data_IF_796211642852
#
_entry.id   IF_796211642852
#
_cell.length_a   1.000
_cell.length_b   1.000
_cell.length_c   1.000
_cell.angle_alpha   90.00
_cell.angle_beta   90.00
_cell.angle_gamma   90.00
#
_symmetry.space_group_name_H-M   'P 1'
#
loop_
_entity.id
_entity.type
_entity.pdbx_description
1 polymer ?
2 polymer ?
3 non-polymer ?
4 water ?
#
# COMPACT_ATOMS: atom_id res chain seq x y z
N UNK A 1 4.59 9.98 26.97
CA UNK A 1 5.58 11.09 27.05
C UNK A 1 6.39 11.21 25.77
N UNK A 2 6.98 12.39 25.58
CA UNK A 2 7.64 12.77 24.32
C UNK A 2 8.75 11.84 23.86
N UNK A 3 9.67 11.49 24.75
CA UNK A 3 10.78 10.59 24.43
C UNK A 3 10.31 9.21 23.95
N UNK A 4 9.34 8.64 24.67
CA UNK A 4 8.74 7.37 24.27
C UNK A 4 8.08 7.49 22.89
N UNK A 5 7.37 8.58 22.64
CA UNK A 5 6.73 8.77 21.33
C UNK A 5 7.76 8.86 20.21
N UNK A 6 8.90 9.49 20.48
CA UNK A 6 9.96 9.55 19.47
C UNK A 6 10.64 8.21 19.26
N UNK A 7 10.86 7.46 20.35
CA UNK A 7 11.39 6.11 20.25
C UNK A 7 10.42 5.17 19.51
N UNK A 8 9.11 5.34 19.75
CA UNK A 8 8.11 4.62 18.95
C UNK A 8 8.24 4.98 17.45
N UNK A 9 8.28 6.27 17.17
CA UNK A 9 8.44 6.74 15.78
C UNK A 9 9.64 6.10 15.11
N UNK A 10 10.77 6.10 15.82
CA UNK A 10 12.03 5.55 15.30
C UNK A 10 11.96 4.02 15.14
N UNK A 11 11.38 3.35 16.13
CA UNK A 11 11.19 1.91 16.05
C UNK A 11 10.38 1.53 14.80
N UNK A 12 9.32 2.29 14.55
CA UNK A 12 8.48 2.06 13.37
C UNK A 12 9.25 2.35 12.08
N UNK A 13 9.98 3.46 12.01
CA UNK A 13 10.85 3.71 10.83
C UNK A 13 11.87 2.57 10.57
N UNK A 14 12.57 2.14 11.60
CA UNK A 14 13.53 1.05 11.47
C UNK A 14 12.84 -0.21 10.97
N UNK A 15 11.67 -0.52 11.52
CA UNK A 15 10.92 -1.70 11.06
C UNK A 15 10.55 -1.59 9.60
N UNK A 16 10.20 -0.37 9.18
CA UNK A 16 9.75 -0.08 7.84
C UNK A 16 10.91 -0.26 6.85
N UNK A 17 12.08 0.22 7.22
CA UNK A 17 13.27 0.00 6.40
C UNK A 17 13.59 -1.50 6.27
N UNK A 18 13.39 -2.27 7.35
CA UNK A 18 13.65 -3.73 7.35
C UNK A 18 12.63 -4.56 6.55
N UNK A 19 11.44 -3.99 6.34
CA UNK A 19 10.29 -4.68 5.75
C UNK A 19 10.08 -4.33 4.27
N UNK A 20 10.44 -3.12 3.87
CA UNK A 20 10.17 -2.62 2.52
C UNK A 20 11.46 -2.23 1.80
N UNK A 21 11.96 -3.11 0.92
CA UNK A 21 13.26 -2.89 0.26
C UNK A 21 13.29 -1.62 -0.60
N UNK A 22 12.15 -1.25 -1.19
CA UNK A 22 12.06 -0.04 -2.01
C UNK A 22 11.25 1.10 -1.34
N UNK A 23 11.98 2.06 -0.77
CA UNK A 23 11.38 3.16 -0.01
C UNK A 23 10.91 4.30 -0.94
N UNK A 24 10.11 5.22 -0.41
CA UNK A 24 9.78 6.45 -1.13
C UNK A 24 11.05 7.25 -1.44
N UNK A 25 12.02 7.29 -0.51
CA UNK A 25 13.26 8.03 -0.77
C UNK A 25 13.93 7.56 -2.07
N UNK A 26 14.08 6.24 -2.20
CA UNK A 26 14.71 5.63 -3.37
C UNK A 26 13.85 5.87 -4.61
N UNK A 27 12.55 5.64 -4.47
CA UNK A 27 11.62 5.81 -5.60
C UNK A 27 11.73 7.21 -6.22
N UNK A 28 11.77 8.23 -5.35
CA UNK A 28 11.78 9.61 -5.83
C UNK A 28 13.14 9.92 -6.48
N UNK A 29 14.22 9.34 -5.95
CA UNK A 29 15.53 9.46 -6.57
C UNK A 29 15.46 8.96 -8.02
N UNK A 30 14.79 7.82 -8.22
CA UNK A 30 14.59 7.24 -9.54
C UNK A 30 13.73 8.11 -10.45
N UNK A 31 12.56 8.52 -9.96
CA UNK A 31 11.64 9.37 -10.72
C UNK A 31 12.23 10.74 -11.08
N UNK A 32 13.17 11.25 -10.28
CA UNK A 32 13.77 12.55 -10.58
C UNK A 32 15.15 12.44 -11.24
N UNK A 33 15.60 11.22 -11.50
CA UNK A 33 16.90 10.98 -12.09
C UNK A 33 18.07 11.44 -11.24
N UNK A 34 17.92 11.40 -9.92
CA UNK A 34 19.04 11.76 -9.06
C UNK A 34 19.69 10.53 -8.43
N UNK A 35 19.91 9.55 -9.29
CA UNK A 35 20.50 8.25 -8.94
C UNK A 35 21.56 7.93 -9.99
N UNK A 36 22.54 7.07 -9.65
CA UNK A 36 23.59 6.69 -10.60
C UNK A 36 23.17 5.59 -11.58
N UNK A 37 22.28 4.71 -11.14
CA UNK A 37 21.91 3.55 -11.95
C UNK A 37 21.04 3.90 -13.15
N UNK A 38 20.95 2.96 -14.07
CA UNK A 38 20.21 3.10 -15.32
C UNK A 38 18.79 3.65 -15.13
N UNK A 39 18.41 4.58 -16.01
CA UNK A 39 17.02 5.01 -16.18
C UNK A 39 16.13 3.79 -16.35
N UNK A 40 14.93 3.78 -15.76
CA UNK A 40 14.02 2.65 -15.92
C UNK A 40 13.50 2.55 -17.37
N UNK A 41 13.25 1.34 -17.87
CA UNK A 41 12.59 1.19 -19.16
C UNK A 41 11.14 1.66 -19.09
N UNK A 42 10.73 2.46 -20.06
CA UNK A 42 9.37 2.98 -20.12
C UNK A 42 8.46 2.04 -20.91
N UNK A 43 7.37 1.59 -20.28
CA UNK A 43 6.29 0.89 -20.97
C UNK A 43 5.17 1.89 -21.26
N UNK A 44 5.00 2.24 -22.53
CA UNK A 44 4.04 3.25 -22.94
C UNK A 44 3.07 2.73 -24.02
N UNK A 45 3.34 1.51 -24.51
CA UNK A 45 2.52 0.86 -25.52
C UNK A 45 2.74 -0.65 -25.57
N UNK A 46 2.04 -1.31 -26.47
CA UNK A 46 2.01 -2.77 -26.55
C UNK A 46 3.36 -3.43 -26.81
N UNK A 47 4.08 -2.97 -27.84
CA UNK A 47 5.37 -3.55 -28.18
C UNK A 47 6.49 -3.05 -27.26
N UNK A 48 6.28 -1.88 -26.66
CA UNK A 48 7.15 -1.38 -25.61
C UNK A 48 7.06 -2.29 -24.39
N UNK A 49 5.84 -2.74 -24.09
CA UNK A 49 5.59 -3.75 -23.07
C UNK A 49 6.26 -5.10 -23.39
N UNK A 50 6.32 -5.43 -24.67
CA UNK A 50 6.95 -6.64 -25.18
C UNK A 50 8.43 -6.71 -24.79
N UNK A 51 9.16 -5.66 -25.15
CA UNK A 51 10.58 -5.54 -24.88
C UNK A 51 10.89 -5.57 -23.38
N UNK A 52 10.03 -4.92 -22.59
CA UNK A 52 10.19 -4.87 -21.15
C UNK A 52 9.82 -6.18 -20.47
N UNK A 53 8.84 -6.88 -21.02
CA UNK A 53 8.40 -8.19 -20.52
C UNK A 53 9.57 -9.18 -20.38
N UNK A 54 10.62 -8.94 -21.15
CA UNK A 54 11.89 -9.66 -21.00
C UNK A 54 12.54 -9.28 -19.67
N UNK A 55 12.98 -8.02 -19.58
CA UNK A 55 13.77 -7.53 -18.45
C UNK A 55 12.99 -7.47 -17.14
N UNK A 69 -2.86 -14.71 -24.72
CA UNK A 69 -3.07 -14.03 -23.44
C UNK A 69 -3.07 -12.51 -23.63
N UNK A 70 -4.25 -11.89 -23.69
CA UNK A 70 -4.34 -10.46 -24.05
C UNK A 70 -3.57 -9.53 -23.09
N UNK A 71 -3.14 -8.39 -23.63
CA UNK A 71 -2.33 -7.41 -22.89
C UNK A 71 -2.89 -7.08 -21.49
N UNK A 72 -4.18 -6.74 -21.41
CA UNK A 72 -4.81 -6.31 -20.15
C UNK A 72 -4.80 -7.39 -19.06
N UNK A 73 -4.96 -8.65 -19.47
CA UNK A 73 -4.89 -9.79 -18.56
C UNK A 73 -3.46 -10.01 -18.04
N UNK A 74 -2.48 -9.96 -18.93
CA UNK A 74 -1.08 -10.14 -18.56
C UNK A 74 -0.65 -9.12 -17.49
N UNK A 75 -1.03 -7.86 -17.70
CA UNK A 75 -0.75 -6.79 -16.74
C UNK A 75 -1.41 -7.09 -15.37
N UNK A 76 -2.69 -7.47 -15.41
CA UNK A 76 -3.54 -7.77 -14.24
C UNK A 76 -2.99 -9.01 -13.50
N UNK A 77 -2.52 -10.01 -14.25
CA UNK A 77 -1.88 -11.18 -13.65
C UNK A 77 -0.56 -10.78 -13.00
N UNK A 78 0.19 -9.92 -13.68
CA UNK A 78 1.45 -9.39 -13.20
C UNK A 78 1.34 -8.59 -11.90
N UNK A 79 0.39 -7.66 -11.85
CA UNK A 79 -0.01 -6.95 -10.63
C UNK A 79 -0.16 -7.87 -9.39
N UNK A 80 -0.71 -9.06 -9.62
CA UNK A 80 -1.05 -9.99 -8.52
C UNK A 80 0.19 -10.55 -7.83
N UNK A 81 1.19 -10.91 -8.62
CA UNK A 81 2.42 -11.42 -8.06
C UNK A 81 3.09 -10.37 -7.15
N UNK A 82 3.17 -9.12 -7.63
CA UNK A 82 3.65 -7.99 -6.81
C UNK A 82 2.75 -7.73 -5.61
N UNK A 83 1.43 -7.80 -5.81
CA UNK A 83 0.48 -7.62 -4.73
C UNK A 83 0.74 -8.65 -3.60
N UNK A 84 0.87 -9.94 -3.95
CA UNK A 84 1.08 -10.92 -2.87
C UNK A 84 2.43 -10.74 -2.17
N UNK A 85 3.46 -10.37 -2.94
CA UNK A 85 4.76 -10.05 -2.36
C UNK A 85 4.65 -8.89 -1.37
N UNK A 86 3.90 -7.85 -1.74
CA UNK A 86 3.66 -6.69 -0.89
C UNK A 86 2.83 -7.05 0.34
N UNK A 87 1.84 -7.95 0.20
CA UNK A 87 1.10 -8.48 1.36
C UNK A 87 2.07 -9.10 2.39
N UNK A 88 3.04 -9.88 1.92
CA UNK A 88 4.06 -10.51 2.77
C UNK A 88 4.90 -9.43 3.49
N UNK A 89 5.34 -8.41 2.76
CA UNK A 89 6.07 -7.29 3.36
C UNK A 89 5.27 -6.55 4.43
N UNK A 90 4.00 -6.26 4.15
CA UNK A 90 3.15 -5.52 5.08
C UNK A 90 2.85 -6.33 6.34
N UNK A 91 2.65 -7.64 6.18
CA UNK A 91 2.49 -8.54 7.32
C UNK A 91 3.75 -8.52 8.20
N UNK A 92 4.92 -8.61 7.59
CA UNK A 92 6.16 -8.57 8.39
C UNK A 92 6.30 -7.23 9.12
N UNK A 93 5.94 -6.15 8.46
CA UNK A 93 5.94 -4.85 9.13
C UNK A 93 4.91 -4.81 10.30
N UNK A 94 3.69 -5.31 10.07
CA UNK A 94 2.65 -5.28 11.13
C UNK A 94 3.10 -6.03 12.39
N UNK A 95 3.90 -7.09 12.20
CA UNK A 95 4.41 -7.90 13.32
C UNK A 95 5.49 -7.19 14.11
N UNK A 96 5.96 -6.07 13.59
CA UNK A 96 6.89 -5.25 14.35
C UNK A 96 6.22 -4.06 15.07
N UNK A 97 4.93 -3.84 14.85
CA UNK A 97 4.18 -2.82 15.60
C UNK A 97 3.94 -3.31 17.05
N UNK A 98 4.46 -2.60 18.07
CA UNK A 98 4.38 -3.08 19.47
C UNK A 98 2.92 -3.34 19.87
N UNK A 99 2.68 -4.52 20.45
CA UNK A 99 1.34 -4.90 20.88
C UNK A 99 0.59 -5.74 19.85
N UNK A 100 0.98 -5.67 18.58
CA UNK A 100 0.21 -6.33 17.52
C UNK A 100 0.16 -7.84 17.64
N UNK A 101 1.32 -8.47 17.85
CA UNK A 101 1.37 -9.94 17.87
C UNK A 101 0.70 -10.52 19.10
N UNK A 102 0.47 -9.67 20.10
CA UNK A 102 -0.23 -10.13 21.30
C UNK A 102 -1.74 -10.07 21.18
N UNK A 103 -2.26 -9.45 20.12
CA UNK A 103 -3.70 -9.44 19.90
C UNK A 103 -4.15 -10.85 19.60
N UNK A 104 -5.38 -11.15 19.97
CA UNK A 104 -6.05 -12.34 19.48
C UNK A 104 -5.72 -12.49 18.00
N UNK A 105 -5.30 -13.70 17.63
CA UNK A 105 -4.87 -14.00 16.27
C UNK A 105 -5.95 -13.75 15.21
N UNK A 106 -7.20 -14.05 15.54
CA UNK A 106 -8.31 -13.77 14.62
C UNK A 106 -8.44 -12.28 14.32
N UNK A 107 -8.17 -11.46 15.33
CA UNK A 107 -8.19 -10.02 15.14
C UNK A 107 -7.01 -9.52 14.28
N UNK A 108 -5.85 -10.16 14.42
CA UNK A 108 -4.71 -9.84 13.56
C UNK A 108 -5.07 -10.15 12.11
N UNK A 109 -5.70 -11.31 11.88
CA UNK A 109 -6.16 -11.67 10.54
C UNK A 109 -7.11 -10.62 9.96
N UNK A 110 -8.09 -10.23 10.76
CA UNK A 110 -9.07 -9.22 10.38
C UNK A 110 -8.42 -7.88 10.08
N UNK A 111 -7.53 -7.45 10.97
CA UNK A 111 -6.78 -6.20 10.81
C UNK A 111 -6.03 -6.21 9.49
N UNK A 112 -5.37 -7.34 9.22
CA UNK A 112 -4.59 -7.52 8.02
C UNK A 112 -5.42 -7.57 6.76
N UNK A 113 -6.45 -8.41 6.77
CA UNK A 113 -7.43 -8.54 5.70
C UNK A 113 -8.02 -7.20 5.22
N UNK A 114 -8.46 -6.36 6.16
CA UNK A 114 -9.06 -5.07 5.82
C UNK A 114 -8.01 -3.98 5.60
N UNK A 115 -6.86 -4.14 6.20
CA UNK A 115 -5.85 -3.09 6.11
C UNK A 115 -4.89 -3.18 4.95
N UNK A 116 -4.62 -4.40 4.48
CA UNK A 116 -3.48 -4.64 3.60
C UNK A 116 -3.52 -3.84 2.28
N UNK A 117 -4.64 -3.86 1.56
CA UNK A 117 -4.70 -3.10 0.31
C UNK A 117 -4.71 -1.59 0.53
N UNK A 118 -5.21 -1.12 1.66
CA UNK A 118 -5.14 0.31 1.95
C UNK A 118 -3.65 0.71 2.06
N UNK A 119 -2.84 -0.18 2.64
CA UNK A 119 -1.40 0.05 2.75
C UNK A 119 -0.71 -0.09 1.37
N UNK A 120 -1.05 -1.12 0.61
CA UNK A 120 -0.50 -1.27 -0.73
C UNK A 120 -0.67 0.03 -1.57
N UNK A 121 -1.87 0.59 -1.55
CA UNK A 121 -2.16 1.78 -2.35
C UNK A 121 -1.47 3.03 -1.80
N UNK A 122 -1.31 3.10 -0.47
CA UNK A 122 -0.57 4.17 0.17
C UNK A 122 0.85 4.18 -0.40
N UNK A 123 1.50 3.02 -0.32
CA UNK A 123 2.90 2.87 -0.69
C UNK A 123 3.13 2.90 -2.19
N UNK A 124 2.13 2.46 -2.96
CA UNK A 124 2.20 2.59 -4.39
C UNK A 124 2.27 4.07 -4.81
N UNK A 125 1.59 4.96 -4.07
CA UNK A 125 1.68 6.38 -4.39
C UNK A 125 3.15 6.86 -4.37
N UNK A 126 3.96 6.29 -3.46
CA UNK A 126 5.40 6.55 -3.40
C UNK A 126 6.11 6.28 -4.73
N UNK A 127 5.61 5.28 -5.49
CA UNK A 127 6.19 4.94 -6.79
C UNK A 127 5.50 5.63 -8.01
N UNK A 128 4.54 6.51 -7.73
CA UNK A 128 3.78 7.18 -8.79
C UNK A 128 4.12 8.64 -8.92
N UNK A 129 4.06 9.15 -10.14
CA UNK A 129 3.86 10.58 -10.33
C UNK A 129 2.63 10.70 -11.23
N UNK A 130 2.33 11.91 -11.70
CA UNK A 130 1.14 12.10 -12.56
C UNK A 130 1.20 11.37 -13.91
N UNK A 131 2.39 10.99 -14.36
CA UNK A 131 2.59 10.29 -15.64
C UNK A 131 2.69 8.78 -15.64
N UNK A 132 2.85 8.17 -14.46
CA UNK A 132 3.00 6.73 -14.43
C UNK A 132 3.50 6.17 -13.12
N UNK A 133 3.87 4.90 -13.15
CA UNK A 133 4.20 4.13 -11.94
C UNK A 133 5.43 3.25 -12.17
N UNK A 134 6.34 3.28 -11.20
CA UNK A 134 7.48 2.39 -11.17
C UNK A 134 7.05 0.95 -10.90
N UNK A 135 7.55 0.03 -11.73
CA UNK A 135 7.32 -1.40 -11.55
C UNK A 135 8.64 -2.16 -11.49
N UNK A 136 8.54 -3.44 -11.11
CA UNK A 136 9.67 -4.35 -10.90
C UNK A 136 10.85 -3.70 -10.21
N UNK A 137 10.63 -3.40 -8.93
CA UNK A 137 11.67 -2.87 -8.05
C UNK A 137 12.28 -1.61 -8.66
N UNK A 138 11.45 -0.83 -9.33
CA UNK A 138 11.88 0.44 -9.87
C UNK A 138 12.64 0.38 -11.17
N UNK A 139 12.68 -0.77 -11.82
CA UNK A 139 13.46 -0.91 -13.07
C UNK A 139 12.64 -0.56 -14.30
N UNK A 140 11.32 -0.50 -14.14
CA UNK A 140 10.40 -0.17 -15.21
C UNK A 140 9.49 0.95 -14.79
N UNK A 141 8.93 1.66 -15.77
CA UNK A 141 7.99 2.75 -15.53
C UNK A 141 6.83 2.56 -16.51
N UNK A 142 5.64 2.36 -15.99
CA UNK A 142 4.46 2.13 -16.83
C UNK A 142 3.62 3.40 -16.85
N UNK A 143 3.44 3.98 -18.03
CA UNK A 143 2.71 5.24 -18.09
C UNK A 143 1.26 5.06 -17.68
N UNK A 144 0.74 6.12 -17.10
CA UNK A 144 -0.67 6.22 -16.72
C UNK A 144 -1.57 6.14 -17.96
N UNK A 145 -1.11 6.75 -19.04
CA UNK A 145 -1.80 6.69 -20.34
C UNK A 145 -1.91 5.28 -20.90
N UNK A 146 -0.85 4.47 -20.82
CA UNK A 146 -0.93 3.09 -21.30
C UNK A 146 -1.96 2.27 -20.49
N UNK A 147 -2.00 2.51 -19.19
CA UNK A 147 -2.90 1.75 -18.32
C UNK A 147 -4.33 2.20 -18.58
N UNK A 148 -4.51 3.49 -18.85
CA UNK A 148 -5.82 4.00 -19.20
C UNK A 148 -6.32 3.44 -20.55
N UNK A 149 -5.38 3.15 -21.46
CA UNK A 149 -5.69 2.57 -22.77
C UNK A 149 -6.26 1.14 -22.77
N UNK A 150 -6.08 0.42 -21.66
CA UNK A 150 -6.54 -0.96 -21.57
C UNK A 150 -8.06 -1.08 -21.67
N UNK A 151 -8.53 -2.18 -22.25
CA UNK A 151 -9.95 -2.36 -22.51
C UNK A 151 -10.73 -2.45 -21.19
N UNK A 152 -12.02 -2.10 -21.27
CA UNK A 152 -12.95 -2.29 -20.16
C UNK A 152 -12.99 -3.77 -19.78
N UNK A 153 -12.98 -4.07 -18.47
CA UNK A 153 -12.88 -3.09 -17.39
C UNK A 153 -11.46 -2.84 -16.80
N UNK A 154 -10.42 -3.40 -17.42
CA UNK A 154 -9.06 -3.31 -16.90
C UNK A 154 -8.44 -1.91 -16.91
N UNK A 155 -8.89 -1.06 -17.83
CA UNK A 155 -8.37 0.28 -17.94
C UNK A 155 -8.84 1.22 -16.85
N UNK A 156 -9.75 0.75 -16.00
CA UNK A 156 -10.31 1.54 -14.89
C UNK A 156 -9.62 1.23 -13.56
N UNK A 157 -8.81 0.17 -13.53
CA UNK A 157 -8.12 -0.24 -12.29
C UNK A 157 -7.28 0.86 -11.65
N UNK A 158 -6.31 1.37 -12.41
CA UNK A 158 -5.21 2.15 -11.85
C UNK A 158 -5.49 3.64 -11.68
N UNK A 159 -6.38 4.15 -12.52
CA UNK A 159 -6.70 5.58 -12.58
C UNK A 159 -7.12 6.22 -11.23
N UNK A 160 -8.00 5.59 -10.43
CA UNK A 160 -8.32 6.14 -9.10
C UNK A 160 -7.11 6.20 -8.17
N UNK A 161 -6.16 5.29 -8.35
CA UNK A 161 -4.92 5.26 -7.56
C UNK A 161 -4.00 6.41 -7.92
N UNK A 162 -3.87 6.68 -9.22
CA UNK A 162 -3.14 7.87 -9.69
C UNK A 162 -3.78 9.14 -9.15
N UNK A 163 -5.11 9.24 -9.25
CA UNK A 163 -5.84 10.43 -8.74
C UNK A 163 -5.55 10.63 -7.23
N UNK A 164 -5.62 9.55 -6.45
CA UNK A 164 -5.25 9.63 -5.04
C UNK A 164 -3.77 10.00 -4.87
N UNK A 165 -2.88 9.34 -5.61
CA UNK A 165 -1.43 9.48 -5.41
C UNK A 165 -0.95 10.93 -5.63
N UNK A 166 -1.46 11.58 -6.67
CA UNK A 166 -1.07 12.95 -6.96
C UNK A 166 -1.42 13.88 -5.79
N UNK A 167 -2.60 13.70 -5.21
CA UNK A 167 -2.99 14.57 -4.10
C UNK A 167 -2.26 14.16 -2.82
N UNK A 168 -2.09 12.85 -2.63
CA UNK A 168 -1.40 12.33 -1.48
C UNK A 168 0.05 12.82 -1.49
N UNK A 169 0.72 12.67 -2.64
CA UNK A 169 2.10 13.13 -2.80
C UNK A 169 2.32 14.63 -2.58
N UNK A 170 1.29 15.44 -2.83
CA UNK A 170 1.39 16.88 -2.54
C UNK A 170 1.60 17.18 -1.05
N UNK A 171 1.24 16.24 -0.17
CA UNK A 171 1.55 16.38 1.27
C UNK A 171 3.05 16.21 1.60
N UNK A 172 3.81 15.63 0.67
CA UNK A 172 5.27 15.49 0.81
C UNK A 172 5.69 14.71 2.07
N UNK A 173 4.93 13.66 2.42
CA UNK A 173 5.34 12.75 3.51
C UNK A 173 6.59 12.02 3.10
N UNK A 174 7.42 11.69 4.08
CA UNK A 174 8.61 10.92 3.78
C UNK A 174 8.43 9.55 4.44
N UNK A 175 9.44 8.71 4.33
CA UNK A 175 9.35 7.33 4.80
C UNK A 175 9.11 7.24 6.29
N UNK A 176 9.72 8.15 7.05
CA UNK A 176 9.53 8.18 8.50
C UNK A 176 8.06 8.54 8.90
N UNK A 177 7.44 9.46 8.16
CA UNK A 177 6.02 9.79 8.34
C UNK A 177 5.16 8.55 7.98
N UNK A 178 5.47 7.96 6.83
CA UNK A 178 4.69 6.83 6.30
C UNK A 178 4.68 5.63 7.24
N UNK A 179 5.80 5.39 7.92
CA UNK A 179 5.91 4.24 8.83
C UNK A 179 4.86 4.31 9.94
N UNK A 180 4.66 5.50 10.51
CA UNK A 180 3.58 5.70 11.47
C UNK A 180 2.18 5.70 10.87
N UNK A 181 1.97 6.52 9.83
CA UNK A 181 0.74 6.50 9.01
C UNK A 181 0.24 5.07 8.75
N UNK A 182 1.14 4.22 8.29
CA UNK A 182 0.79 2.84 7.95
C UNK A 182 0.33 2.08 9.19
N UNK A 183 1.07 2.25 10.29
CA UNK A 183 0.76 1.56 11.53
C UNK A 183 -0.64 1.98 12.05
N UNK A 184 -0.95 3.28 12.02
CA UNK A 184 -2.27 3.78 12.39
C UNK A 184 -3.42 3.09 11.61
N UNK A 185 -3.26 2.97 10.28
CA UNK A 185 -4.27 2.33 9.46
C UNK A 185 -4.48 0.86 9.84
N UNK A 186 -3.39 0.14 10.09
CA UNK A 186 -3.48 -1.29 10.35
C UNK A 186 -4.24 -1.48 11.67
N UNK A 187 -4.02 -0.59 12.62
CA UNK A 187 -4.63 -0.69 13.93
C UNK A 187 -5.98 0.05 14.01
N UNK A 188 -6.85 -0.22 13.03
CA UNK A 188 -8.16 0.44 12.99
C UNK A 188 -9.14 -0.39 13.77
N UNK A 189 -9.69 0.21 14.84
CA UNK A 189 -10.61 -0.47 15.75
C UNK A 189 -11.97 -0.74 15.15
N UNK A 190 -12.25 -0.11 14.02
CA UNK A 190 -13.57 -0.23 13.40
C UNK A 190 -13.69 -1.26 12.27
N UNK A 191 -12.65 -2.09 12.04
CA UNK A 191 -12.77 -3.15 11.03
C UNK A 191 -13.93 -4.10 11.39
N UNK A 192 -14.72 -4.50 10.39
CA UNK A 192 -15.81 -5.46 10.61
C UNK A 192 -15.38 -6.77 11.24
N UNK A 193 -16.12 -7.20 12.25
CA UNK A 193 -15.94 -8.50 12.86
C UNK A 193 -14.78 -8.63 13.87
N UNK A 194 -14.24 -7.52 14.37
CA UNK A 194 -13.20 -7.61 15.40
C UNK A 194 -13.78 -8.10 16.73
N UNK A 195 -13.04 -9.00 17.38
CA UNK A 195 -13.46 -9.58 18.65
C UNK A 195 -13.22 -8.65 19.83
N UNK A 196 -12.04 -8.03 19.87
CA UNK A 196 -11.64 -7.20 21.00
C UNK A 196 -11.19 -5.81 20.55
N UNK A 197 -12.14 -4.89 20.44
CA UNK A 197 -11.86 -3.56 19.87
C UNK A 197 -10.91 -2.70 20.75
N UNK A 198 -11.05 -2.82 22.07
CA UNK A 198 -10.34 -1.93 22.99
C UNK A 198 -8.83 -1.93 22.92
N UNK A 199 -8.17 -3.10 23.03
CA UNK A 199 -6.71 -3.13 22.95
C UNK A 199 -6.20 -2.67 21.60
N UNK A 200 -7.02 -2.74 20.56
CA UNK A 200 -6.65 -2.17 19.27
C UNK A 200 -6.69 -0.63 19.30
N UNK A 201 -7.77 -0.06 19.85
CA UNK A 201 -7.92 1.39 19.96
C UNK A 201 -6.82 1.99 20.83
N UNK A 202 -6.51 1.33 21.95
CA UNK A 202 -5.42 1.74 22.83
C UNK A 202 -4.08 1.84 22.08
N UNK A 203 -3.75 0.82 21.30
CA UNK A 203 -2.50 0.85 20.52
C UNK A 203 -2.56 1.98 19.49
N UNK A 204 -3.68 2.08 18.77
CA UNK A 204 -3.87 3.12 17.77
C UNK A 204 -3.78 4.53 18.35
N UNK A 205 -4.27 4.70 19.58
CA UNK A 205 -4.28 6.01 20.23
C UNK A 205 -2.87 6.47 20.46
N UNK A 206 -2.05 5.53 20.92
CA UNK A 206 -0.63 5.78 21.11
C UNK A 206 0.10 6.09 19.77
N UNK A 207 -0.17 5.31 18.73
CA UNK A 207 0.38 5.56 17.39
C UNK A 207 -0.06 6.90 16.80
N UNK A 208 -1.31 7.30 17.05
CA UNK A 208 -1.79 8.61 16.60
C UNK A 208 -1.05 9.75 17.31
N UNK A 209 -0.81 9.61 18.62
CA UNK A 209 -0.03 10.58 19.36
C UNK A 209 1.35 10.68 18.76
N UNK A 210 1.93 9.52 18.42
CA UNK A 210 3.28 9.46 17.84
C UNK A 210 3.29 10.13 16.45
N UNK A 211 2.23 9.91 15.67
CA UNK A 211 2.08 10.53 14.35
C UNK A 211 1.93 12.06 14.43
N UNK A 212 1.09 12.52 15.37
CA UNK A 212 0.89 13.93 15.56
C UNK A 212 2.24 14.60 15.88
N UNK A 213 2.99 14.02 16.80
CA UNK A 213 4.28 14.58 17.17
C UNK A 213 5.23 14.55 15.96
N UNK A 214 5.27 13.43 15.26
CA UNK A 214 6.11 13.28 14.04
C UNK A 214 5.87 14.36 12.98
N UNK A 215 4.61 14.61 12.66
CA UNK A 215 4.25 15.61 11.64
C UNK A 215 4.56 17.03 12.09
N UNK A 216 4.39 17.30 13.38
CA UNK A 216 4.73 18.61 13.94
C UNK A 216 6.23 18.93 13.86
N UNK A 217 7.06 17.92 14.16
CA UNK A 217 8.52 18.07 14.17
C UNK A 217 9.08 18.00 12.75
N UNK A 218 8.57 17.08 11.94
CA UNK A 218 9.05 16.89 10.56
C UNK A 218 8.51 17.92 9.55
N UNK A 219 7.33 18.46 9.82
CA UNK A 219 6.74 19.45 8.92
C UNK A 219 6.07 20.59 9.70
N UNK A 220 6.88 21.36 10.44
CA UNK A 220 6.33 22.38 11.36
C UNK A 220 5.47 23.39 10.65
N UNK A 221 5.73 23.63 9.37
CA UNK A 221 5.02 24.70 8.64
C UNK A 221 3.89 24.20 7.76
N UNK A 222 3.63 22.89 7.79
CA UNK A 222 2.62 22.34 6.89
C UNK A 222 1.26 22.45 7.58
N UNK A 223 0.39 23.32 7.05
CA UNK A 223 -0.89 23.63 7.68
C UNK A 223 -1.82 22.43 7.84
N UNK A 224 -2.22 22.17 9.07
CA UNK A 224 -3.18 21.13 9.38
C UNK A 224 -2.81 19.78 8.77
N UNK A 225 -1.51 19.50 8.69
CA UNK A 225 -1.03 18.25 8.08
C UNK A 225 -1.68 17.01 8.69
N UNK A 226 -1.60 16.87 10.02
CA UNK A 226 -2.19 15.77 10.76
C UNK A 226 -3.68 15.50 10.37
N UNK A 227 -4.50 16.53 10.40
CA UNK A 227 -5.91 16.43 10.01
C UNK A 227 -6.03 16.01 8.55
N UNK A 228 -5.15 16.54 7.69
CA UNK A 228 -5.15 16.20 6.26
C UNK A 228 -4.83 14.71 6.04
N UNK A 229 -3.89 14.23 6.83
CA UNK A 229 -3.48 12.84 6.76
C UNK A 229 -4.54 11.87 7.18
N UNK A 230 -5.18 12.19 8.31
CA UNK A 230 -6.22 11.34 8.85
C UNK A 230 -7.32 11.19 7.80
N UNK A 231 -7.66 12.28 7.11
CA UNK A 231 -8.63 12.26 6.01
C UNK A 231 -8.27 11.28 4.89
N UNK A 232 -6.99 11.20 4.56
CA UNK A 232 -6.51 10.33 3.49
C UNK A 232 -6.74 8.88 3.84
N UNK A 233 -6.64 8.58 5.13
CA UNK A 233 -6.89 7.25 5.66
C UNK A 233 -8.28 6.82 5.33
N UNK A 234 -9.23 7.75 5.42
CA UNK A 234 -10.59 7.41 5.06
C UNK A 234 -10.75 7.34 3.55
N UNK A 235 -10.06 8.21 2.81
CA UNK A 235 -10.11 8.16 1.34
C UNK A 235 -9.63 6.83 0.77
N UNK A 236 -8.70 6.18 1.46
CA UNK A 236 -8.17 4.91 1.00
C UNK A 236 -9.22 3.81 0.91
N UNK A 237 -10.18 3.83 1.83
CA UNK A 237 -11.22 2.78 1.86
C UNK A 237 -12.06 2.77 0.57
N UNK A 238 -12.38 3.97 0.07
CA UNK A 238 -13.10 4.19 -1.20
C UNK A 238 -12.32 3.63 -2.40
N UNK A 239 -11.00 3.83 -2.37
CA UNK A 239 -10.12 3.28 -3.41
C UNK A 239 -10.20 1.74 -3.43
N UNK A 240 -10.15 1.13 -2.24
CA UNK A 240 -10.26 -0.32 -2.10
C UNK A 240 -11.66 -0.77 -2.54
N UNK A 241 -12.68 -0.03 -2.10
CA UNK A 241 -14.04 -0.29 -2.53
C UNK A 241 -14.18 -0.37 -4.05
N UNK A 242 -13.65 0.62 -4.76
CA UNK A 242 -13.72 0.63 -6.21
C UNK A 242 -12.98 -0.53 -6.85
N UNK A 243 -11.80 -0.86 -6.30
CA UNK A 243 -11.01 -1.96 -6.78
C UNK A 243 -11.81 -3.25 -6.64
N UNK A 244 -12.38 -3.48 -5.47
CA UNK A 244 -13.12 -4.71 -5.17
C UNK A 244 -14.33 -4.92 -6.10
N UNK A 245 -15.08 -3.85 -6.35
CA UNK A 245 -16.23 -3.94 -7.25
C UNK A 245 -15.76 -4.26 -8.68
N UNK A 246 -14.60 -3.74 -9.07
CA UNK A 246 -14.02 -4.07 -10.36
C UNK A 246 -13.66 -5.56 -10.42
N UNK A 247 -13.05 -6.06 -9.36
CA UNK A 247 -12.76 -7.49 -9.28
C UNK A 247 -14.02 -8.35 -9.35
N UNK A 248 -15.11 -7.93 -8.70
CA UNK A 248 -16.40 -8.64 -8.79
C UNK A 248 -16.95 -8.69 -10.21
N UNK A 249 -16.82 -7.59 -10.95
CA UNK A 249 -17.14 -7.61 -12.40
C UNK A 249 -16.34 -8.68 -13.14
N UNK A 250 -15.01 -8.66 -12.95
CA UNK A 250 -14.10 -9.62 -13.56
C UNK A 250 -14.45 -11.08 -13.18
N UNK A 251 -14.64 -11.34 -11.88
CA UNK A 251 -15.13 -12.63 -11.45
C UNK A 251 -16.40 -13.07 -12.23
N UNK A 252 -17.37 -12.17 -12.36
CA UNK A 252 -18.64 -12.49 -13.01
C UNK A 252 -18.55 -12.65 -14.53
N UNK A 253 -17.67 -11.88 -15.17
CA UNK A 253 -17.74 -11.71 -16.62
C UNK A 253 -16.42 -11.95 -17.39
N UNK A 254 -15.32 -12.18 -16.68
CA UNK A 254 -14.00 -12.24 -17.31
C UNK A 254 -13.27 -13.50 -16.82
N UNK A 255 -13.78 -14.66 -17.24
CA UNK A 255 -13.62 -15.88 -16.44
C UNK A 255 -12.39 -16.78 -16.67
N UNK A 256 -11.61 -16.56 -17.72
CA UNK A 256 -10.54 -17.53 -18.02
C UNK A 256 -9.32 -17.46 -17.08
N UNK A 257 -9.17 -16.33 -16.38
CA UNK A 257 -8.00 -16.06 -15.53
C UNK A 257 -8.35 -15.73 -14.07
N UNK A 258 -7.77 -16.52 -13.15
CA UNK A 258 -8.15 -16.45 -11.76
C UNK A 258 -7.37 -15.40 -10.97
N UNK A 259 -7.60 -15.44 -9.67
CA UNK A 259 -7.00 -14.54 -8.73
C UNK A 259 -6.08 -15.41 -7.89
N UNK A 260 -4.86 -14.96 -7.63
CA UNK A 260 -3.94 -15.66 -6.71
C UNK A 260 -4.69 -16.08 -5.44
N UNK A 261 -4.49 -17.32 -5.00
CA UNK A 261 -5.16 -17.84 -3.78
C UNK A 261 -5.10 -16.94 -2.52
N UNK A 262 -3.93 -16.37 -2.24
CA UNK A 262 -3.78 -15.41 -1.13
C UNK A 262 -4.75 -14.22 -1.27
N UNK A 263 -4.85 -13.70 -2.49
CA UNK A 263 -5.74 -12.56 -2.75
C UNK A 263 -7.21 -12.99 -2.65
N UNK A 264 -7.54 -14.16 -3.17
CA UNK A 264 -8.89 -14.72 -2.96
C UNK A 264 -9.23 -14.76 -1.48
N UNK A 265 -8.28 -15.21 -0.65
CA UNK A 265 -8.49 -15.28 0.80
C UNK A 265 -8.69 -13.91 1.46
N UNK A 266 -7.87 -12.92 1.10
CA UNK A 266 -8.12 -11.55 1.57
C UNK A 266 -9.53 -11.04 1.17
N UNK A 267 -9.92 -11.27 -0.08
CA UNK A 267 -11.13 -10.67 -0.63
C UNK A 267 -12.42 -11.43 -0.25
N UNK A 268 -12.29 -12.73 0.00
CA UNK A 268 -13.44 -13.55 0.41
C UNK A 268 -14.04 -12.99 1.69
N UNK A 269 -15.36 -12.74 1.65
CA UNK A 269 -16.11 -12.15 2.77
C UNK A 269 -15.56 -10.80 3.26
N UNK A 270 -14.80 -10.10 2.43
CA UNK A 270 -14.36 -8.76 2.78
C UNK A 270 -15.57 -7.84 2.68
N UNK A 271 -15.93 -7.21 3.79
CA UNK A 271 -17.14 -6.38 3.92
C UNK A 271 -18.40 -7.19 3.58
N UNK B 1 -5.78 -18.03 7.09
CA UNK B 1 -5.33 -19.43 6.74
C UNK B 1 -3.92 -19.39 6.12
N UNK B 2 -3.80 -18.77 4.96
CA UNK B 2 -2.49 -18.31 4.47
C UNK B 2 -2.07 -17.06 5.25
N UNK B 3 -3.05 -16.25 5.64
CA UNK B 3 -2.80 -15.09 6.47
C UNK B 3 -2.27 -15.52 7.86
N UNK B 4 -2.87 -16.55 8.45
CA UNK B 4 -2.38 -17.13 9.71
C UNK B 4 -0.91 -17.59 9.58
N UNK B 5 -0.57 -18.28 8.49
CA UNK B 5 0.82 -18.75 8.29
C UNK B 5 1.79 -17.57 8.28
N UNK B 6 1.50 -16.56 7.47
CA UNK B 6 2.30 -15.34 7.40
C UNK B 6 2.40 -14.68 8.77
N UNK B 7 1.30 -14.63 9.51
CA UNK B 7 1.28 -13.94 10.79
C UNK B 7 2.10 -14.63 11.89
N UNK B 8 2.18 -15.96 11.85
CA UNK B 8 2.80 -16.73 12.95
C UNK B 8 4.19 -17.24 12.62
N UNK B 9 4.63 -16.94 11.40
CA UNK B 9 5.95 -17.30 10.93
C UNK B 9 7.06 -16.51 11.68
N UNK B 10 8.18 -17.18 11.95
CA UNK B 10 9.33 -16.54 12.60
C UNK B 10 10.65 -16.84 11.89
X LIG C 1 -5.42 -6.76 -10.20
X LIG C 1 -4.62 -6.98 -8.90
X LIG C 1 -4.73 -5.84 -8.06
X LIG C 1 -4.06 -6.02 -6.82
X LIG C 1 -4.92 -6.75 -5.84
X LIG C 1 -4.36 -7.46 -4.94
X LIG C 1 -6.18 -6.60 -5.91
X LIG C 1 -3.63 -4.67 -6.23
X LIG C 1 -2.44 -4.10 -6.94
X LIG C 1 -2.63 -3.37 -8.14
X LIG C 1 -1.18 -4.28 -6.40
X LIG C 1 -0.08 -3.71 -7.05
X LIG C 1 1.32 -3.70 -6.74
X LIG C 1 1.93 -2.94 -7.69
X LIG C 1 -0.28 -2.97 -8.21
X LIG C 1 -1.54 -2.79 -8.79
X LIG C 1 0.97 -2.47 -8.62
X LIG C 1 1.24 -1.60 -9.78
X LIG C 1 1.44 -2.43 -11.02
X LIG C 1 0.82 -2.42 -12.21
X LIG C 1 -0.30 -1.55 -12.71
X LIG C 1 1.36 -3.39 -13.03
X LIG C 1 2.41 -3.44 -11.09
X LIG C 1 2.34 -4.01 -12.34
X LIG C 1 3.17 -5.10 -12.81
X LIG C 1 3.15 -5.53 -14.16
X LIG C 1 2.09 -4.81 -15.33
X LIG C 1 3.99 -6.58 -14.57
X LIG C 1 4.85 -7.18 -13.66
X LIG C 1 4.88 -6.75 -12.33
X LIG C 1 4.04 -5.72 -11.91
#
# INVERSE_FOLDING_TARGET
ESADLRALAKHLYDSYIKSFPLTKAKARAILTGKTTDKSPFVIYDMNSLMMGEDKIKFKHITPLQEQSKEVAIRIFQGCQFRSVEAVQEITEYAKSIPGFVNLDLNDQVTLLKYGVHEIIYTMLASLMNKDGVLISEGQGFMTREFLKSLRKPFGDFMEPKFEFAVKFNALELDDSDLAIFIAVIILSGDRPGLLNVKPIEDIQDNLLQALELQLKLNHPESSQLFAKLLQKMTDLRQIVTEHVQLLQVIKKTETDMSLHPLLQEIYKDLY
HKLVQLLTTT
208 C30 C28 O25 C15 C13 O22 O20 C19 C18 C21 C17 C11 C12 C10 C8 C14 N4 C9 C3 C7 C26 O5 N2 C1 C6 C16 CL23 C27 C31 C29 C24
#
